data_IF_922201132727
#
_entry.id   IF_922201132727
#
_cell.length_a   1.000
_cell.length_b   1.000
_cell.length_c   1.000
_cell.angle_alpha   90.00
_cell.angle_beta   90.00
_cell.angle_gamma   90.00
#
_symmetry.space_group_name_H-M   'P 1'
#
loop_
_entity.id
_entity.type
_entity.pdbx_description
1 polymer ?
#
# COMPACT_ATOMS: atom_id res chain seq x y z
N UNK A 1 -30.89 -10.50 48.65
CA UNK A 1 -31.42 -9.51 48.12
C UNK A 1 -31.62 -9.66 46.63
N UNK A 2 -33.37 -9.47 46.32
CA UNK A 2 -34.85 -9.34 46.79
C UNK A 2 -35.26 -9.71 45.06
N UNK A 3 -36.24 -11.18 45.32
CA UNK A 3 -37.48 -10.80 44.75
C UNK A 3 -37.32 -11.07 42.94
N UNK A 4 -37.86 -12.01 42.24
CA UNK A 4 -38.77 -11.62 41.62
C UNK A 4 -39.46 -12.92 41.24
N UNK A 5 -40.42 -13.79 42.22
CA UNK A 5 -41.41 -14.44 41.86
C UNK A 5 -42.95 -14.06 41.53
N UNK A 6 -43.16 -13.89 40.20
CA UNK A 6 -44.46 -13.89 39.48
C UNK A 6 -43.95 -14.31 38.41
N UNK A 7 -45.10 -15.79 37.99
CA UNK A 7 -45.86 -15.88 37.04
C UNK A 7 -45.86 -17.20 36.89
N UNK A 8 -46.70 -17.78 38.54
CA UNK A 8 -47.59 -19.21 38.19
C UNK A 8 -48.43 -19.16 37.22
N UNK A 9 -48.86 -20.66 36.92
CA UNK A 9 -50.54 -20.59 36.28
C UNK A 9 -49.51 -20.72 34.58
N UNK A 10 -49.48 -21.57 33.81
CA UNK A 10 -51.03 -22.80 34.29
C UNK A 10 -50.13 -24.69 33.58
N UNK A 11 -50.57 -25.33 34.57
CA UNK A 11 -50.87 -26.87 34.25
C UNK A 11 -50.20 -27.03 33.23
N UNK A 12 -49.05 -28.13 32.98
CA UNK A 12 -49.56 -28.68 33.73
C UNK A 12 -48.45 -30.59 33.25
N UNK A 13 -48.78 -31.23 33.96
CA UNK A 13 -48.28 -32.57 33.84
C UNK A 13 -46.92 -32.88 32.95
N UNK A 14 -45.77 -33.96 33.22
CA UNK A 14 -45.23 -35.29 33.03
C UNK A 14 -44.73 -34.82 32.29
N UNK A 15 -43.36 -34.76 31.29
CA UNK A 15 -42.67 -35.54 30.50
C UNK A 15 -41.09 -34.93 30.70
N UNK A 16 -39.92 -35.61 31.61
CA UNK A 16 -38.77 -35.92 30.90
C UNK A 16 -38.81 -35.40 29.29
N UNK A 17 -37.95 -35.17 28.62
CA UNK A 17 -37.31 -34.90 27.24
C UNK A 17 -36.51 -33.86 26.81
N UNK A 18 -34.88 -34.11 27.05
CA UNK A 18 -34.02 -32.96 26.99
C UNK A 18 -33.84 -32.69 25.46
N UNK A 19 -34.22 -31.25 24.78
CA UNK A 19 -33.17 -30.69 23.78
C UNK A 19 -33.20 -29.12 23.95
N UNK A 20 -32.21 -28.51 23.53
CA UNK A 20 -31.30 -27.25 23.00
C UNK A 20 -32.16 -25.92 23.51
N UNK A 21 -31.05 -25.56 23.40
CA UNK A 21 -30.97 -23.54 23.58
C UNK A 21 -30.09 -22.93 24.14
N UNK A 22 -29.03 -22.94 23.28
CA UNK A 22 -27.93 -21.73 24.06
C UNK A 22 -28.81 -20.34 23.61
N UNK A 23 -28.89 -19.83 24.34
CA UNK A 23 -29.33 -18.58 24.49
C UNK A 23 -28.39 -17.58 24.30
N UNK A 24 -27.75 -17.25 22.84
CA UNK A 24 -27.51 -16.38 22.44
C UNK A 24 -27.95 -15.06 22.05
N UNK A 25 -27.75 -13.98 22.79
CA UNK A 25 -28.55 -12.77 22.18
C UNK A 25 -28.34 -12.57 20.61
N UNK A 26 -29.38 -12.75 20.17
CA UNK A 26 -30.11 -12.23 18.84
C UNK A 26 -29.42 -11.18 18.27
N UNK A 27 -28.30 -10.84 17.99
CA UNK A 27 -27.85 -9.46 17.02
C UNK A 27 -28.45 -10.06 15.73
N UNK A 28 -29.45 -9.12 15.38
CA UNK A 28 -29.98 -9.30 13.84
C UNK A 28 -28.69 -9.36 12.54
N UNK A 29 -28.87 -9.61 11.72
CA UNK A 29 -27.96 -9.54 10.90
C UNK A 29 -28.37 -7.97 10.56
N UNK A 30 -27.49 -7.20 10.84
CA UNK A 30 -27.61 -5.72 10.41
C UNK A 30 -27.45 -6.03 8.94
N UNK A 31 -27.85 -5.35 8.02
CA UNK A 31 -28.14 -5.59 6.47
C UNK A 31 -26.94 -4.84 6.40
N UNK A 32 -25.96 -5.37 5.66
CA UNK A 32 -24.67 -4.73 5.41
C UNK A 32 -25.33 -3.42 4.35
N UNK A 33 -24.74 -2.18 4.99
CA UNK A 33 -25.07 -0.96 4.81
C UNK A 33 -24.02 -1.09 3.74
N UNK A 34 -24.21 -1.05 2.56
CA UNK A 34 -22.71 -0.24 1.66
C UNK A 34 -22.39 0.47 2.62
N UNK A 35 -21.51 0.88 2.80
CA UNK A 35 -20.65 1.91 3.47
C UNK A 35 -20.07 2.33 2.15
N UNK A 36 -20.96 3.31 1.79
CA UNK A 36 -20.16 3.68 0.03
C UNK A 36 -19.51 4.36 0.37
N UNK A 37 -18.61 4.80 -0.92
CA UNK A 37 -17.23 4.96 -1.68
C UNK A 37 -16.41 5.12 -0.32
N UNK A 38 -15.23 4.60 0.19
CA UNK A 38 -14.45 5.12 1.08
C UNK A 38 -14.31 6.26 1.17
N UNK A 39 -14.21 6.99 2.23
CA UNK A 39 -14.27 8.63 2.32
C UNK A 39 -12.88 8.92 1.58
N UNK A 40 -12.55 9.20 -0.03
CA UNK A 40 -11.50 10.00 -0.09
C UNK A 40 -11.09 10.75 0.56
N UNK A 41 -9.94 10.56 1.81
CA UNK A 41 -9.81 12.17 2.55
C UNK A 41 -8.82 12.97 2.07
N UNK A 42 -9.03 14.09 2.82
CA UNK A 42 -8.13 14.81 2.18
C UNK A 42 -6.74 14.62 2.55
N UNK A 43 -6.22 14.05 1.21
CA UNK A 43 -4.79 13.86 1.08
C UNK A 43 -3.91 15.30 0.74
N UNK A 44 -2.57 15.24 1.79
CA UNK A 44 -1.51 16.16 1.72
C UNK A 44 -1.43 16.04 0.08
N UNK A 45 -1.14 14.91 -0.52
CA UNK A 45 -0.80 15.23 -1.73
C UNK A 45 -0.25 13.32 -2.59
N UNK A 46 0.20 13.43 -3.59
CA UNK A 46 1.16 12.20 -3.58
C UNK A 46 2.50 12.03 -3.21
N UNK A 47 2.44 10.67 -2.52
CA UNK A 47 3.91 10.24 -1.69
C UNK A 47 4.76 9.97 -3.23
N UNK A 48 6.31 10.08 -3.44
CA UNK A 48 6.87 9.94 -3.83
C UNK A 48 8.19 9.17 -3.26
N UNK A 49 8.77 8.36 -4.22
CA UNK A 49 9.83 7.21 -3.71
C UNK A 49 11.40 8.08 -3.88
N UNK A 50 11.97 8.27 -2.87
CA UNK A 50 13.70 8.65 -3.17
C UNK A 50 14.73 7.93 -2.35
N UNK A 51 15.92 8.19 -2.77
CA UNK A 51 17.44 7.53 -2.38
C UNK A 51 17.74 8.24 -1.28
N UNK A 52 17.72 7.20 -0.23
CA UNK A 52 18.65 7.69 0.74
C UNK A 52 19.59 6.77 1.07
N UNK A 53 21.14 7.08 0.27
CA UNK A 53 22.04 6.58 0.39
C UNK A 53 21.77 5.49 -0.66
N UNK A 54 20.87 4.32 -0.39
CA UNK A 54 20.69 2.97 -1.17
C UNK A 54 19.14 2.72 -1.11
N UNK A 55 18.62 3.10 0.11
CA UNK A 55 17.38 2.81 0.60
C UNK A 55 16.20 3.65 -0.10
N UNK A 56 14.89 3.10 -0.29
CA UNK A 56 13.88 3.73 -0.95
C UNK A 56 13.20 4.26 0.55
N UNK A 57 12.86 6.16 0.48
CA UNK A 57 11.81 6.73 1.41
C UNK A 57 11.07 7.31 0.60
N UNK A 58 10.18 7.28 1.33
CA UNK A 58 8.99 7.98 0.65
C UNK A 58 8.78 9.25 1.36
N UNK A 59 8.31 10.61 0.75
CA UNK A 59 8.30 11.90 1.11
C UNK A 59 7.22 12.06 0.17
N UNK A 60 5.92 12.96 1.45
CA UNK A 60 4.94 13.20 1.11
C UNK A 60 4.61 15.05 0.48
N UNK A 61 4.44 14.89 -1.10
CA UNK A 61 4.15 16.14 -1.48
C UNK A 61 3.17 17.30 -1.01
N UNK A 62 3.43 18.57 -0.66
CA UNK A 62 2.29 19.04 -0.18
C UNK A 62 1.35 19.71 -1.24
N UNK A 63 0.51 18.99 -1.80
CA UNK A 63 -0.29 19.93 -2.86
C UNK A 63 -2.05 20.14 -2.14
N UNK A 64 -1.96 19.37 -1.47
CA UNK A 64 -3.55 19.73 -0.62
C UNK A 64 -4.19 18.54 -1.59
N UNK A 65 -3.82 17.49 -2.24
CA UNK A 65 -4.89 16.89 -3.55
C UNK A 65 -3.53 15.70 -3.54
N UNK A 66 -4.12 14.42 -3.77
CA UNK A 66 -3.48 13.29 -4.07
C UNK A 66 -3.00 13.39 -5.48
N UNK A 67 -3.65 14.04 -6.48
CA UNK A 67 -3.71 14.42 -7.79
C UNK A 67 -3.67 13.37 -8.80
N UNK A 68 -3.10 13.17 -9.96
CA UNK A 68 -3.25 12.13 -10.77
C UNK A 68 -2.11 11.37 -10.58
N UNK A 69 -2.17 10.36 -11.09
CA UNK A 69 -0.74 9.07 -11.07
C UNK A 69 0.52 9.89 -11.94
N UNK A 70 -0.05 10.17 -12.89
CA UNK A 70 0.75 11.33 -13.86
C UNK A 70 1.67 12.33 -12.75
N UNK A 71 0.50 13.36 -12.47
CA UNK A 71 1.35 13.79 -11.50
C UNK A 71 2.36 13.51 -10.32
N UNK A 72 2.07 12.47 -9.94
CA UNK A 72 2.78 11.99 -8.90
C UNK A 72 4.55 11.11 -8.99
N UNK A 73 4.08 10.85 -10.89
CA UNK A 73 5.29 10.33 -11.63
C UNK A 73 5.82 11.63 -11.79
N UNK A 74 5.65 12.73 -12.46
CA UNK A 74 6.17 13.95 -12.84
C UNK A 74 7.14 14.44 -12.10
N UNK A 75 6.74 14.48 -10.33
CA UNK A 75 6.94 14.57 -9.04
C UNK A 75 8.06 13.64 -8.58
N UNK A 76 8.49 12.87 -9.18
CA UNK A 76 9.08 11.75 -9.13
C UNK A 76 10.38 12.22 -9.94
N UNK A 77 9.87 12.59 -11.37
CA UNK A 77 11.00 13.04 -12.40
C UNK A 77 11.42 14.08 -11.72
N UNK A 78 10.74 15.31 -11.66
CA UNK A 78 11.38 16.14 -10.99
C UNK A 78 13.10 16.19 -10.05
N UNK A 79 12.48 15.29 -9.19
CA UNK A 79 13.32 14.85 -8.41
C UNK A 79 13.31 15.23 -7.13
N UNK A 80 14.26 15.21 -5.40
CA UNK A 80 14.41 15.90 -4.44
C UNK A 80 14.30 17.76 -4.52
N UNK A 81 13.32 18.51 -3.68
CA UNK A 81 13.72 19.70 -3.46
C UNK A 81 14.77 19.86 -2.85
N UNK A 82 15.69 21.65 -2.80
CA UNK A 82 16.46 21.64 -1.92
C UNK A 82 16.82 21.39 -0.93
N UNK A 83 15.90 21.33 0.19
CA UNK A 83 15.64 21.26 1.39
C UNK A 83 15.92 19.42 1.06
N UNK A 84 15.05 18.79 0.64
CA UNK A 84 15.22 17.00 0.71
C UNK A 84 16.70 16.68 0.35
N UNK A 85 17.32 17.65 -0.79
CA UNK A 85 18.75 17.27 -0.85
C UNK A 85 19.43 17.52 0.20
N UNK A 86 19.71 18.77 1.08
CA UNK A 86 20.43 19.03 2.28
C UNK A 86 20.03 17.82 3.38
N UNK A 87 18.97 16.92 3.40
CA UNK A 87 18.85 15.62 3.69
C UNK A 87 19.37 14.30 3.39
N UNK A 88 19.93 14.75 2.24
CA UNK A 88 20.92 13.64 1.29
C UNK A 88 20.04 12.62 0.42
N UNK A 89 18.70 13.14 0.12
CA UNK A 89 17.91 12.41 -0.99
C UNK A 89 18.08 12.47 -2.16
N UNK A 90 18.35 11.67 -2.79
CA UNK A 90 18.42 11.67 -4.19
C UNK A 90 17.38 10.66 -5.07
N UNK A 91 18.15 10.94 -6.51
CA UNK A 91 17.25 10.24 -7.26
C UNK A 91 17.69 9.57 -8.48
N UNK A 92 17.53 8.06 -9.05
CA UNK A 92 18.24 7.48 -10.00
C UNK A 92 17.27 7.50 -10.72
N UNK A 93 16.20 8.19 -11.32
CA UNK A 93 15.05 8.50 -12.30
C UNK A 93 16.33 9.48 -13.24
N UNK A 94 16.51 9.48 -13.84
CA UNK A 94 17.23 10.54 -15.28
C UNK A 94 16.50 11.31 -15.36
N UNK A 95 16.94 12.68 -15.65
CA UNK A 95 15.77 13.53 -16.26
C UNK A 95 15.45 13.36 -17.76
N UNK A 96 13.73 13.42 -17.48
CA UNK A 96 13.39 13.49 -18.48
C UNK A 96 11.96 12.95 -18.40
N UNK A 97 10.82 12.81 -18.87
CA UNK A 97 9.46 12.53 -18.69
C UNK A 97 9.18 11.29 -18.29
N UNK A 98 8.31 10.64 -17.51
CA UNK A 98 7.71 9.52 -17.55
C UNK A 98 6.70 9.55 -17.64
N UNK A 99 5.91 8.41 -18.77
CA UNK A 99 4.93 8.50 -19.23
C UNK A 99 4.01 7.10 -18.89
N UNK A 100 2.92 7.43 -17.98
CA UNK A 100 2.11 6.65 -17.66
C UNK A 100 0.96 5.99 -18.86
N UNK A 101 1.47 4.64 -19.13
CA UNK A 101 0.42 3.80 -20.27
C UNK A 101 -0.35 2.96 -19.36
N UNK A 102 -1.86 2.83 -19.35
CA UNK A 102 -2.32 1.99 -18.57
C UNK A 102 -3.29 1.15 -19.49
N UNK A 103 -2.25 0.15 -19.31
CA UNK A 103 -3.09 -0.85 -20.22
C UNK A 103 -4.16 -2.20 -19.54
N UNK A 104 -5.18 -2.28 -20.18
CA UNK A 104 -6.17 -2.83 -20.16
C UNK A 104 -5.93 -4.41 -19.59
N UNK A 105 -5.73 -4.28 -18.02
CA UNK A 105 -5.51 -5.43 -17.46
C UNK A 105 -4.99 -4.95 -15.94
N UNK A 106 -4.51 -6.16 -15.30
CA UNK A 106 -4.70 -5.45 -13.08
C UNK A 106 -3.07 -4.77 -13.27
N UNK A 107 -2.28 -4.47 -14.15
CA UNK A 107 -1.38 -3.51 -13.92
C UNK A 107 -0.95 -2.46 -14.68
N UNK A 108 -0.11 -1.84 -14.25
CA UNK A 108 0.01 -0.33 -14.71
C UNK A 108 1.25 -0.65 -15.21
N UNK A 109 1.35 0.43 -16.31
CA UNK A 109 2.91 0.18 -17.35
C UNK A 109 3.47 1.68 -17.54
N UNK A 110 4.51 1.82 -16.99
CA UNK A 110 5.17 3.25 -17.12
C UNK A 110 6.42 2.95 -17.60
N UNK A 111 6.76 3.99 -18.93
CA UNK A 111 7.19 4.01 -20.46
C UNK A 111 8.29 5.59 -19.35
N UNK A 112 9.47 5.21 -19.54
CA UNK A 112 10.21 6.49 -19.12
C UNK A 112 10.96 6.97 -20.54
N UNK A 113 11.11 7.92 -20.76
CA UNK A 113 11.35 8.39 -21.78
C UNK A 113 12.74 9.24 -21.82
N UNK A 114 13.46 7.98 -21.42
CA UNK A 114 15.22 8.07 -21.22
C UNK A 114 15.57 7.00 -22.68
N UNK A 115 16.94 7.63 -22.86
CA UNK A 115 17.90 7.21 -23.84
C UNK A 115 18.88 5.96 -22.92
N UNK A 116 18.73 6.04 -21.73
CA UNK A 116 19.72 5.08 -20.78
C UNK A 116 18.40 4.26 -20.01
N UNK A 117 18.90 3.00 -20.43
CA UNK A 117 18.30 2.03 -19.51
C UNK A 117 17.96 2.25 -17.78
N UNK A 118 16.98 2.15 -16.92
CA UNK A 118 16.85 2.65 -15.73
C UNK A 118 17.55 1.45 -15.06
N UNK A 119 18.13 1.95 -13.62
CA UNK A 119 18.57 1.02 -12.56
C UNK A 119 17.63 0.25 -11.86
N UNK A 120 18.03 -0.69 -11.19
CA UNK A 120 17.24 -1.40 -10.40
C UNK A 120 16.77 -0.73 -9.07
N UNK A 121 17.03 0.19 -8.66
CA UNK A 121 16.69 1.15 -7.76
C UNK A 121 15.87 2.46 -8.51
N UNK A 122 16.44 3.11 -9.86
CA UNK A 122 14.91 3.98 -10.60
C UNK A 122 13.84 3.09 -10.42
N UNK A 123 14.28 1.94 -11.03
CA UNK A 123 12.72 1.16 -11.31
C UNK A 123 11.94 0.77 -9.65
N UNK A 124 12.22 0.56 -8.90
CA UNK A 124 12.00 0.69 -7.53
C UNK A 124 11.51 2.11 -7.05
N UNK A 125 12.37 3.45 -7.33
CA UNK A 125 11.54 4.60 -7.01
C UNK A 125 9.99 4.53 -7.86
N UNK A 126 9.95 4.09 -9.18
CA UNK A 126 8.48 4.25 -10.24
C UNK A 126 7.65 3.00 -9.23
N UNK A 127 8.06 1.98 -8.99
CA UNK A 127 6.91 1.29 -8.62
C UNK A 127 6.60 1.31 -7.24
N UNK A 128 7.13 1.90 -6.04
CA UNK A 128 6.70 2.31 -5.24
C UNK A 128 5.82 3.66 -5.12
N UNK A 129 6.77 4.57 -5.95
CA UNK A 129 5.37 5.86 -6.25
C UNK A 129 4.18 5.20 -6.90
N UNK A 130 4.02 4.55 -7.73
CA UNK A 130 2.91 4.12 -8.45
C UNK A 130 1.81 3.57 -7.38
N UNK A 131 2.70 2.13 -6.47
CA UNK A 131 1.71 1.74 -5.67
C UNK A 131 1.33 2.60 -4.95
N UNK A 132 2.07 3.76 -3.91
CA UNK A 132 1.75 4.32 -2.75
C UNK A 132 0.34 5.24 -3.29
N UNK A 133 0.08 5.85 -4.91
CA UNK A 133 -0.71 6.66 -4.93
C UNK A 133 -1.71 5.24 -5.16
N UNK A 134 -1.87 3.69 -5.91
CA UNK A 134 -2.65 2.88 -5.82
C UNK A 134 -3.40 2.97 -4.65
N UNK A 135 -2.90 2.73 -3.74
CA UNK A 135 -2.72 2.45 -2.18
C UNK A 135 -3.91 3.71 -1.89
N UNK A 136 -3.15 5.18 -1.77
CA UNK A 136 -4.01 6.09 -1.67
C UNK A 136 -5.23 6.59 -1.78
N UNK A 137 -5.18 5.89 -3.42
CA UNK A 137 -6.38 6.10 -3.87
C UNK A 137 -7.98 5.07 -3.68
N UNK A 138 -7.35 3.96 -4.06
CA UNK A 138 -8.51 2.56 -3.86
C UNK A 138 -8.18 2.04 -2.26
N UNK A 139 -7.36 2.14 -1.30
CA UNK A 139 -6.80 1.62 0.04
C UNK A 139 -6.03 0.15 -0.23
N UNK A 140 -6.01 -0.08 -1.35
CA UNK A 140 -5.12 -1.50 -1.57
C UNK A 140 -3.15 -1.37 -0.93
N UNK A 141 -2.93 -2.31 -0.52
CA UNK A 141 -1.72 -2.35 -0.17
C UNK A 141 -0.55 -2.12 -1.09
N UNK A 142 0.49 -1.76 -0.92
CA UNK A 142 1.49 -1.25 -1.56
C UNK A 142 2.17 -2.68 -2.21
N UNK A 143 1.90 -4.02 -1.73
CA UNK A 143 2.03 -5.39 -1.95
C UNK A 143 1.57 -5.82 -3.35
N UNK A 144 0.19 -5.45 -3.47
CA UNK A 144 -1.26 -5.88 -4.36
C UNK A 144 -1.12 -4.98 -5.73
N UNK A 145 -0.36 -4.03 -5.66
CA UNK A 145 -0.37 -3.37 -6.80
C UNK A 145 0.75 -3.65 -7.91
N UNK A 146 0.75 -3.93 -8.92
CA UNK A 146 1.46 -4.66 -10.44
C UNK A 146 1.74 -2.97 -11.03
N UNK A 147 3.36 -2.92 -11.39
CA UNK A 147 3.69 -2.59 -12.26
C UNK A 147 4.71 -3.10 -13.08
N UNK A 148 4.79 -2.69 -14.10
CA UNK A 148 5.63 -3.10 -15.25
C UNK A 148 5.96 -1.94 -16.31
N UNK A 149 7.74 -1.94 -16.81
CA UNK A 149 8.14 -1.14 -17.08
C UNK A 149 8.49 -1.02 -18.70
N UNK A 150 7.66 -0.29 -19.13
CA UNK A 150 8.06 -0.26 -20.85
C UNK A 150 9.58 0.10 -21.14
N UNK A 151 10.25 -0.04 -21.86
CA UNK A 151 11.33 0.46 -22.92
C UNK A 151 11.35 0.22 -24.51
N UNK A 152 10.78 0.94 -24.99
CA UNK A 152 10.37 0.64 -26.60
C UNK A 152 9.29 -0.47 -26.90
N UNK A 153 9.97 -1.47 -27.00
CA UNK A 153 8.98 -2.24 -27.24
C UNK A 153 9.01 -3.87 -26.57
N UNK A 154 9.51 -3.33 -25.38
CA UNK A 154 9.39 -4.65 -24.26
C UNK A 154 9.42 -4.19 -23.57
N UNK A 155 8.39 -4.82 -22.59
CA UNK A 155 7.66 -5.26 -21.04
C UNK A 155 8.44 -5.60 -19.89
N UNK A 156 9.19 -4.61 -18.40
CA UNK A 156 9.23 -5.80 -17.92
C UNK A 156 8.68 -5.72 -16.94
N UNK A 157 8.31 -6.82 -15.63
CA UNK A 157 7.29 -6.87 -14.70
C UNK A 157 6.90 -7.63 -14.99
N UNK A 158 5.50 -7.97 -13.94
CA UNK A 158 4.98 -7.25 -13.44
C UNK A 158 5.80 -7.30 -11.67
N UNK A 159 5.72 -6.17 -11.25
CA UNK A 159 7.02 -5.73 -10.05
C UNK A 159 6.08 -5.16 -9.10
N UNK A 160 6.22 -5.50 -8.03
CA UNK A 160 5.67 -4.86 -6.66
C UNK A 160 6.41 -4.31 -5.51
N UNK A 161 6.19 -2.93 -5.11
CA UNK A 161 7.23 -2.56 -4.50
C UNK A 161 7.81 -2.79 -3.10
N UNK A 162 7.01 -4.10 -2.35
CA UNK A 162 8.27 -5.06 -1.71
C UNK A 162 9.48 -5.57 -1.85
N UNK A 163 9.16 -5.73 -3.36
CA UNK A 163 10.70 -6.58 -3.81
C UNK A 163 11.48 -5.43 -4.23
N UNK A 164 11.58 -4.25 -3.77
CA UNK A 164 12.24 -3.54 -3.96
C UNK A 164 13.31 -3.05 -2.11
N UNK A 165 11.64 -2.40 -1.21
CA UNK A 165 11.78 -2.23 -0.04
C UNK A 165 13.22 -3.02 0.73
N UNK A 166 12.80 -4.91 0.16
CA UNK A 166 13.42 -5.58 1.42
C UNK A 166 15.11 -5.69 1.08
N UNK A 167 15.60 -4.94 0.27
CA UNK A 167 16.88 -4.53 -0.02
C UNK A 167 17.68 -4.14 0.84
N UNK A 168 17.30 -3.71 2.13
CA UNK A 168 17.71 -2.30 2.74
C UNK A 168 18.04 -2.89 4.02
N UNK A 169 17.75 -4.01 4.33
CA UNK A 169 17.95 -4.61 6.00
C UNK A 169 18.97 -6.28 6.05
N UNK A 170 19.31 -6.14 4.77
CA UNK A 170 20.68 -7.83 4.95
C UNK A 170 21.99 -7.03 4.95
N UNK A 171 21.77 -5.43 5.29
CA UNK A 171 23.02 -5.31 5.75
C UNK A 171 23.92 -4.76 7.11
N UNK A 172 22.90 -4.84 7.98
CA UNK A 172 22.88 -4.83 9.68
C UNK A 172 22.72 -6.27 10.36
N UNK A 173 23.43 -7.00 10.17
CA UNK A 173 23.50 -8.52 11.03
C UNK A 173 25.13 -8.41 11.34
N UNK A 174 26.08 -7.88 11.88
CA UNK A 174 27.23 -8.23 12.40
C UNK A 174 28.36 -9.28 11.81
N UNK A 175 29.80 -9.17 12.08
CA UNK A 175 30.37 -9.72 11.88
C UNK A 175 30.67 -10.88 12.88
N UNK A 176 30.61 -12.17 12.70
CA UNK A 176 31.59 -13.11 13.76
C UNK A 176 32.64 -13.89 12.34
N UNK A 177 33.94 -13.32 13.16
CA UNK A 177 35.42 -14.07 13.17
C UNK A 177 35.85 -13.89 14.36
N UNK A 178 36.92 -13.81 14.80
CA UNK A 178 37.08 -16.05 15.12
C UNK A 178 37.34 -15.59 16.72
N UNK A 179 36.79 -17.00 17.43
CA UNK A 179 37.94 -17.45 18.43
C UNK A 179 37.65 -18.97 18.26
N UNK A 180 38.94 -19.31 18.24
CA UNK A 180 40.00 -20.67 18.37
C UNK A 180 39.81 -20.88 19.80
N UNK A 181 39.41 -22.52 19.56
CA UNK A 181 39.92 -23.29 20.57
C UNK A 181 39.65 -24.62 19.94
#
# INVERSE_FOLDING_TARGET
MKMIQIFRCIAGALASFALVGLTGCGVQPTDIIDAGEPAIGVSAGPRVYFLHDTSLRDIQRTTGRLGSLQAALDFLAEGPTPAERDQEMTTQIPAGTLHLDISTGNYLVVAPSTSSPLSKAGMGQIVCTVAAWQSARHGDHLAETQVSIANGQHEFGPYTCPNFLTTSTNSAADPQLPLSQ
#
